data_IF_980467890261
#
_entry.id   IF_980467890261
#
_cell.length_a   1.000
_cell.length_b   1.000
_cell.length_c   1.000
_cell.angle_alpha   90.00
_cell.angle_beta   90.00
_cell.angle_gamma   90.00
#
_symmetry.space_group_name_H-M   'P 1'
#
loop_
_entity.id
_entity.type
_entity.pdbx_description
1 polymer ?
#
# COMPACT_ATOMS: atom_id res chain seq x y z
N UNK A 1 -21.65 -14.48 -15.92
CA UNK A 1 -21.46 -13.55 -14.89
C UNK A 1 -20.20 -12.30 -15.40
N UNK A 2 -19.81 -11.58 -15.51
CA UNK A 2 -19.23 -10.51 -15.57
C UNK A 2 -18.30 -11.02 -14.41
N UNK A 3 -16.43 -11.13 -14.78
CA UNK A 3 -15.69 -11.74 -14.15
C UNK A 3 -15.28 -9.33 -13.16
N UNK A 4 -15.47 -10.29 -11.83
CA UNK A 4 -14.81 -9.18 -11.07
C UNK A 4 -13.35 -8.84 -11.26
N UNK A 5 -13.03 -7.29 -11.14
CA UNK A 5 -11.97 -6.52 -11.61
C UNK A 5 -11.14 -6.26 -10.69
N UNK A 6 -10.12 -6.76 -10.42
CA UNK A 6 -8.92 -5.67 -9.55
C UNK A 6 -7.75 -5.07 -9.80
N UNK A 7 -7.67 -3.70 -9.82
CA UNK A 7 -6.35 -2.83 -9.91
C UNK A 7 -5.46 -3.34 -8.57
N UNK A 8 -4.27 -3.74 -9.22
CA UNK A 8 -3.14 -3.68 -7.94
C UNK A 8 -2.06 -3.13 -8.18
N UNK A 9 -1.61 -2.00 -7.58
CA UNK A 9 -0.24 -1.07 -7.64
C UNK A 9 0.82 -1.53 -6.86
N UNK A 10 2.47 -1.56 -7.24
CA UNK A 10 2.87 -2.60 -6.67
C UNK A 10 2.62 -4.50 -6.93
N UNK A 11 2.15 -4.48 -7.90
CA UNK A 11 1.70 -6.18 -7.64
C UNK A 11 2.99 -6.81 -7.98
N UNK A 12 4.46 -6.13 -8.47
CA UNK A 12 5.52 -7.13 -9.15
C UNK A 12 6.45 -8.05 -7.45
N UNK A 13 5.51 -7.46 -6.71
CA UNK A 13 6.56 -8.29 -5.09
C UNK A 13 5.72 -7.72 -3.90
N UNK A 14 6.11 -8.06 -2.65
CA UNK A 14 5.89 -8.55 -1.24
C UNK A 14 4.37 -8.48 -1.09
N UNK A 15 3.42 -7.34 -0.51
CA UNK A 15 2.37 -7.82 -0.20
C UNK A 15 1.38 -7.45 -1.12
N UNK A 16 2.05 -6.53 -2.25
CA UNK A 16 0.99 -6.62 -3.49
C UNK A 16 1.00 -7.52 -4.27
N UNK A 17 2.37 -8.33 -4.50
CA UNK A 17 2.12 -9.62 -5.31
C UNK A 17 1.28 -10.81 -4.19
N UNK A 18 1.86 -11.02 -3.37
CA UNK A 18 0.91 -12.20 -2.25
C UNK A 18 -0.67 -11.31 -2.36
N UNK A 19 -1.35 -10.03 -2.38
CA UNK A 19 -2.59 -10.14 -2.35
C UNK A 19 -3.31 -10.09 -3.88
N UNK A 20 -2.05 -9.48 -5.17
CA UNK A 20 -2.78 -10.56 -6.36
C UNK A 20 -2.69 -11.97 -6.46
N UNK A 21 -1.88 -12.75 -5.60
CA UNK A 21 -2.22 -14.54 -5.68
C UNK A 21 -3.92 -14.62 -4.94
N UNK A 22 -4.14 -13.99 -4.05
CA UNK A 22 -5.24 -14.14 -3.03
C UNK A 22 -6.68 -13.54 -3.95
N UNK A 23 -6.64 -12.52 -4.88
CA UNK A 23 -7.61 -12.18 -5.64
C UNK A 23 -7.71 -12.40 -6.98
N UNK A 24 -6.67 -13.27 -7.66
CA UNK A 24 -6.72 -14.15 -8.72
C UNK A 24 -7.21 -15.75 -8.39
N UNK A 25 -6.91 -16.55 -6.83
CA UNK A 25 -7.46 -17.34 -6.51
C UNK A 25 -9.00 -17.24 -6.44
N UNK A 26 -9.49 -15.96 -5.91
CA UNK A 26 -11.16 -15.55 -6.24
C UNK A 26 -11.60 -15.58 -7.01
N UNK A 27 -11.10 -15.51 -7.90
CA UNK A 27 -11.60 -15.38 -9.69
C UNK A 27 -11.60 -14.23 -10.21
N UNK A 28 -11.22 -12.77 -9.25
CA UNK A 28 -10.65 -11.35 -9.89
C UNK A 28 -10.00 -11.71 -11.55
N UNK A 29 -10.44 -10.91 -12.38
CA UNK A 29 -9.54 -10.46 -13.52
C UNK A 29 -8.51 -8.87 -12.75
N UNK A 30 -7.25 -9.44 -12.69
CA UNK A 30 -6.00 -8.46 -12.95
C UNK A 30 -5.64 -7.41 -13.56
N UNK A 31 -5.66 -6.46 -13.14
CA UNK A 31 -4.94 -5.10 -13.45
C UNK A 31 -3.66 -5.00 -12.81
N UNK A 32 -2.53 -5.39 -13.58
CA UNK A 32 -1.14 -5.52 -12.52
C UNK A 32 -0.51 -4.18 -12.81
N UNK A 33 -0.15 -3.01 -12.00
CA UNK A 33 0.13 -2.43 -11.87
C UNK A 33 1.81 -2.12 -11.25
N UNK A 34 3.07 -1.98 -11.80
CA UNK A 34 4.52 -1.33 -11.74
C UNK A 34 5.21 -0.88 -12.48
N UNK A 35 6.48 -0.82 -12.57
CA UNK A 35 7.57 -0.04 -13.46
C UNK A 35 8.39 -1.41 -14.17
N UNK A 36 8.38 -2.61 -13.78
CA UNK A 36 8.90 -3.68 -14.51
C UNK A 36 8.29 -4.17 -15.32
N UNK A 37 8.11 -3.71 -16.72
CA UNK A 37 7.00 -4.64 -17.25
C UNK A 37 7.44 -6.06 -17.18
N UNK A 38 8.84 -6.80 -17.54
CA UNK A 38 8.88 -7.99 -17.57
C UNK A 38 8.65 -8.95 -16.13
N UNK A 39 8.74 -8.34 -15.50
CA UNK A 39 7.97 -8.65 -14.01
C UNK A 39 6.73 -9.04 -13.78
N UNK A 40 6.33 -8.17 -14.29
CA UNK A 40 4.46 -7.85 -14.49
C UNK A 40 4.20 -9.33 -15.13
N UNK A 41 4.82 -9.06 -16.30
CA UNK A 41 3.80 -10.06 -17.21
C UNK A 41 4.41 -11.35 -16.84
N UNK A 42 5.65 -11.75 -15.78
CA UNK A 42 5.81 -13.07 -14.89
C UNK A 42 4.64 -13.48 -13.83
N UNK A 43 4.35 -12.44 -13.55
CA UNK A 43 3.31 -12.37 -12.66
C UNK A 43 2.04 -12.92 -13.08
N UNK A 44 1.35 -11.82 -14.02
CA UNK A 44 0.68 -12.48 -15.09
C UNK A 44 0.07 -13.26 -15.38
N UNK A 45 1.31 -13.94 -15.87
CA UNK A 45 1.32 -15.50 -16.82
C UNK A 45 1.46 -16.40 -15.44
N UNK A 46 1.59 -16.60 -14.19
CA UNK A 46 1.97 -16.84 -13.30
C UNK A 46 0.08 -17.10 -12.78
N UNK A 47 -0.32 -15.97 -12.48
CA UNK A 47 -1.87 -15.61 -12.01
C UNK A 47 -2.85 -16.75 -13.39
N UNK A 48 -2.71 -16.26 -14.42
CA UNK A 48 -3.42 -17.08 -15.62
C UNK A 48 -2.99 -18.70 -15.47
N UNK A 49 -1.83 -19.39 -15.18
CA UNK A 49 -1.57 -20.23 -15.57
C UNK A 49 -2.41 -21.41 -14.61
N UNK A 50 -2.19 -20.71 -12.96
CA UNK A 50 -2.43 -21.10 -11.57
C UNK A 50 -4.21 -21.25 -11.47
N UNK A 51 -4.52 -20.02 -11.83
CA UNK A 51 -5.91 -19.52 -11.34
C UNK A 51 -6.96 -19.55 -12.39
N UNK A 52 -6.59 -19.57 -13.91
CA UNK A 52 -7.25 -19.70 -15.07
C UNK A 52 -8.09 -18.04 -15.30
N UNK A 53 -7.30 -16.96 -14.51
CA UNK A 53 -7.82 -15.46 -14.50
C UNK A 53 -7.12 -14.81 -16.26
N UNK A 54 -8.27 -13.98 -15.97
CA UNK A 54 -7.32 -12.60 -17.22
C UNK A 54 -6.74 -11.89 -16.36
N UNK A 55 -5.00 -11.62 -16.95
CA UNK A 55 -4.39 -10.38 -16.12
C UNK A 55 -3.67 -10.16 -17.02
N UNK A 56 -3.67 -8.46 -16.72
CA UNK A 56 -3.15 -7.55 -17.79
C UNK A 56 -2.12 -6.60 -17.14
N UNK A 57 -1.02 -5.82 -17.98
CA UNK A 57 -0.31 -5.57 -17.46
C UNK A 57 -0.38 -4.23 -17.60
N UNK A 58 0.04 -3.21 -16.76
CA UNK A 58 -0.31 -1.95 -16.74
C UNK A 58 1.30 -1.45 -16.52
N UNK A 59 2.81 -1.16 -17.35
CA UNK A 59 3.80 -0.90 -16.82
C UNK A 59 3.95 1.01 -16.32
N UNK A 60 3.92 1.31 -15.54
CA UNK A 60 3.66 2.89 -14.74
C UNK A 60 4.61 3.04 -13.73
N UNK A 61 5.54 3.98 -14.10
CA UNK A 61 5.53 4.96 -12.57
C UNK A 61 4.62 5.67 -12.29
N UNK A 62 4.26 5.15 -11.20
CA UNK A 62 3.44 6.41 -10.56
C UNK A 62 4.26 7.51 -9.55
N UNK A 63 5.63 7.58 -9.61
CA UNK A 63 6.01 8.64 -9.00
C UNK A 63 6.01 10.03 -10.05
N UNK A 64 5.63 9.73 -11.39
CA UNK A 64 5.39 10.53 -12.15
C UNK A 64 4.58 11.33 -11.81
N UNK A 65 4.30 12.73 -12.02
CA UNK A 65 3.30 13.55 -12.16
C UNK A 65 2.13 13.08 -13.10
N UNK A 66 0.75 13.18 -12.69
CA UNK A 66 -0.17 12.51 -13.96
C UNK A 66 -0.06 11.34 -14.57
N UNK A 67 0.82 10.26 -13.67
CA UNK A 67 0.57 8.86 -14.12
C UNK A 67 -0.47 8.59 -14.02
N UNK A 68 -1.06 8.66 -12.62
CA UNK A 68 -2.43 7.91 -11.80
C UNK A 68 -3.69 8.27 -12.96
N UNK A 69 -3.53 9.62 -14.27
CA UNK A 69 -4.25 9.62 -14.53
C UNK A 69 -4.35 8.92 -16.38
N UNK A 70 -2.63 9.24 -16.89
CA UNK A 70 -2.47 8.17 -17.33
C UNK A 70 -3.04 6.44 -17.65
N UNK A 71 -2.77 6.29 -15.87
CA UNK A 71 -3.27 4.66 -15.94
C UNK A 71 -4.63 4.51 -16.12
N UNK A 72 -5.42 5.54 -15.20
CA UNK A 72 -6.93 5.12 -15.12
C UNK A 72 -7.63 5.60 -17.06
N UNK A 73 -7.28 6.18 -17.40
CA UNK A 73 -7.64 6.36 -18.74
C UNK A 73 -7.72 5.32 -19.34
N UNK A 74 -6.17 4.81 -19.70
CA UNK A 74 -5.77 3.40 -20.74
C UNK A 74 -7.08 2.36 -19.86
N UNK A 75 -7.23 2.26 -18.72
CA UNK A 75 -7.94 1.34 -18.04
C UNK A 75 -9.22 1.02 -18.38
N UNK A 76 -9.83 2.35 -19.17
CA UNK A 76 -11.28 2.89 -19.28
C UNK A 76 -11.08 2.54 -20.50
N UNK A 77 -10.04 3.24 -21.16
CA UNK A 77 -10.35 2.82 -23.00
C UNK A 77 -9.93 1.07 -23.50
N UNK A 78 -9.59 0.17 -22.19
CA UNK A 78 -9.43 -1.25 -22.42
C UNK A 78 -10.94 -1.72 -22.40
N UNK A 79 -11.62 -1.42 -21.49
CA UNK A 79 -13.46 -1.43 -21.16
C UNK A 79 -13.21 -1.86 -20.15
N UNK A 80 -12.28 -1.90 -18.79
CA UNK A 80 -12.00 -2.69 -17.93
C UNK A 80 -12.83 -0.89 -16.48
N UNK A 81 -13.32 -2.35 -15.96
CA UNK A 81 -14.61 -1.65 -14.91
C UNK A 81 -13.98 -2.13 -13.32
N UNK A 82 -13.54 -1.35 -12.22
CA UNK A 82 -12.38 -1.92 -11.42
C UNK A 82 -13.61 -1.85 -10.13
N UNK A 83 -13.47 -3.13 -9.78
CA UNK A 83 -14.45 -3.32 -8.62
C UNK A 83 -13.49 -3.10 -7.24
N UNK A 84 -12.12 -3.72 -7.58
CA UNK A 84 -11.33 -4.05 -6.17
C UNK A 84 -9.83 -3.03 -6.44
N UNK A 85 -9.49 -1.94 -6.03
CA UNK A 85 -8.19 -0.90 -6.00
C UNK A 85 -7.54 -1.60 -4.81
N UNK A 86 -6.15 -1.64 -4.91
CA UNK A 86 -5.23 -1.59 -3.96
C UNK A 86 -3.92 -0.84 -4.39
N UNK A 87 -4.17 0.30 -3.61
CA UNK A 87 -3.02 1.23 -3.51
C UNK A 87 -1.70 0.32 -2.50
N UNK A 88 -1.12 0.02 -2.97
CA UNK A 88 0.05 -0.66 -2.37
C UNK A 88 1.67 -0.35 -3.13
N UNK A 89 1.55 0.14 -3.67
CA UNK A 89 3.00 1.10 -4.19
C UNK A 89 3.44 1.91 -3.56
N UNK A 90 4.79 1.45 -2.84
CA UNK A 90 5.03 2.90 -2.39
C UNK A 90 7.04 2.64 -2.44
N UNK A 91 7.17 3.64 -1.46
CA UNK A 91 8.68 3.25 -1.21
C UNK A 91 9.30 4.03 0.05
N UNK A 92 10.73 4.45 0.14
CA UNK A 92 11.15 5.23 1.84
C UNK A 92 12.35 5.66 1.26
N UNK A 93 12.89 6.55 2.03
CA UNK A 93 13.79 6.82 2.31
C UNK A 93 14.21 7.11 3.64
N UNK A 94 15.45 6.69 3.94
CA UNK A 94 16.64 6.76 5.63
C UNK A 94 17.77 7.28 6.08
N UNK A 95 18.01 8.06 6.54
CA UNK A 95 18.83 8.99 6.75
C UNK A 95 18.53 10.13 7.46
N UNK A 96 19.64 11.00 7.25
CA UNK A 96 19.33 12.58 7.93
C UNK A 96 18.79 13.16 6.85
N UNK A 97 17.66 13.79 7.66
CA UNK A 97 16.81 14.67 6.26
C UNK A 97 17.11 15.45 5.69
N UNK A 98 18.29 16.26 5.54
CA UNK A 98 19.36 17.52 4.69
C UNK A 98 20.21 16.99 3.66
N UNK A 99 20.51 15.18 4.17
CA UNK A 99 21.77 14.93 3.48
C UNK A 99 20.94 13.89 2.39
N UNK A 100 19.49 14.05 2.20
CA UNK A 100 18.35 12.40 1.16
C UNK A 100 18.52 13.83 0.17
N UNK A 101 18.97 13.51 -1.22
CA UNK A 101 18.45 14.33 -2.74
C UNK A 101 16.97 14.25 -2.40
N UNK A 102 16.69 15.92 -1.96
CA UNK A 102 15.33 16.78 -2.36
C UNK A 102 13.88 15.64 -3.24
N UNK A 103 14.83 15.22 -4.31
CA UNK A 103 14.28 14.49 -5.66
C UNK A 103 13.47 13.14 -4.98
N UNK A 104 14.53 12.54 -4.24
CA UNK A 104 13.68 11.76 -3.81
C UNK A 104 12.28 11.69 -3.11
N UNK A 105 12.68 12.31 -2.01
CA UNK A 105 11.08 12.80 -1.17
C UNK A 105 10.15 13.51 -1.98
N UNK A 106 10.11 14.31 -3.17
CA UNK A 106 9.29 14.47 -4.03
C UNK A 106 8.40 13.13 -4.74
N UNK A 107 9.40 12.29 -5.69
CA UNK A 107 9.22 10.77 -5.89
C UNK A 107 8.26 10.51 -4.67
N UNK A 108 8.83 9.77 -3.69
CA UNK A 108 8.29 9.32 -2.52
C UNK A 108 6.53 9.37 -1.86
N UNK A 109 6.67 11.16 -2.26
CA UNK A 109 5.47 12.01 -1.52
C UNK A 109 4.56 11.56 -2.40
N UNK A 110 4.71 11.44 -4.13
CA UNK A 110 4.08 11.51 -5.20
C UNK A 110 3.32 10.11 -5.11
N UNK A 111 4.35 9.24 -5.34
CA UNK A 111 3.86 7.54 -4.98
C UNK A 111 2.92 7.57 -4.11
N UNK A 112 3.63 7.64 -2.87
CA UNK A 112 2.87 7.55 -1.10
C UNK A 112 1.22 8.10 -1.04
N UNK A 113 1.54 9.25 -1.39
CA UNK A 113 0.25 9.83 -1.43
C UNK A 113 -0.81 11.10 -2.42
N UNK A 114 -0.04 11.29 -3.26
CA UNK A 114 -1.00 11.96 -4.44
C UNK A 114 -1.26 10.89 -5.98
N UNK A 115 -0.55 9.94 -5.64
CA UNK A 115 -1.06 8.90 -6.49
C UNK A 115 -1.79 7.88 -6.58
N UNK A 116 -1.93 7.36 -4.86
CA UNK A 116 -2.77 6.62 -3.72
C UNK A 116 -4.29 7.29 -4.29
N UNK A 117 -4.09 9.00 -3.93
CA UNK A 117 -5.15 9.65 -3.71
C UNK A 117 -6.24 10.00 -5.08
N UNK A 118 -5.12 10.45 -6.42
CA UNK A 118 -5.69 10.11 -7.83
C UNK A 118 -6.55 9.25 -7.99
N UNK A 119 -5.44 7.76 -8.00
CA UNK A 119 -6.32 6.85 -7.53
C UNK A 119 -7.48 6.33 -7.53
N UNK A 120 -7.43 6.43 -5.90
CA UNK A 120 -9.07 6.31 -5.04
C UNK A 120 -9.79 7.74 -5.62
N UNK A 121 -9.58 9.08 -5.88
CA UNK A 121 -10.81 9.90 -6.77
C UNK A 121 -11.15 9.38 -7.64
N UNK A 122 -10.75 8.77 -9.02
CA UNK A 122 -10.48 8.99 -10.32
C UNK A 122 -11.53 7.56 -10.47
N UNK A 123 -11.20 6.39 -9.32
CA UNK A 123 -12.30 5.03 -10.07
C UNK A 123 -13.27 4.98 -8.84
N UNK A 124 -13.33 5.70 -7.68
CA UNK A 124 -14.16 6.11 -6.75
C UNK A 124 -15.90 6.35 -7.21
N UNK A 125 -16.20 7.48 -8.50
CA UNK A 125 -17.64 7.96 -8.84
C UNK A 125 -17.75 6.28 -9.57
N UNK A 126 -17.29 5.64 -10.14
CA UNK A 126 -17.66 4.48 -11.26
C UNK A 126 -18.17 3.44 -10.07
N UNK A 127 -17.54 2.89 -9.36
CA UNK A 127 -18.00 2.32 -7.92
C UNK A 127 -18.90 2.86 -6.86
N UNK A 128 -18.83 4.55 -6.52
CA UNK A 128 -20.60 4.49 -6.62
C UNK A 128 -21.40 4.44 -7.13
N UNK A 129 -21.82 4.58 -8.60
CA UNK A 129 -22.36 4.35 -9.46
C UNK A 129 -23.20 3.28 -9.47
N UNK A 130 -22.34 2.18 -9.13
CA UNK A 130 -22.65 0.53 -9.69
C UNK A 130 -23.16 -0.04 -8.35
N UNK A 131 -22.94 1.00 -6.65
CA UNK A 131 -23.19 0.85 -5.72
C UNK A 131 -21.95 -0.26 -4.84
N UNK A 132 -20.92 -0.60 -5.56
CA UNK A 132 -20.08 -2.01 -5.21
C UNK A 132 -18.64 -1.32 -5.65
N UNK A 133 -17.74 -1.46 -4.38
CA UNK A 133 -16.44 -0.95 -5.11
C UNK A 133 -16.04 -1.88 -3.40
N UNK A 134 -14.25 -1.99 -3.44
CA UNK A 134 -13.49 -1.89 -2.17
C UNK A 134 -12.58 -1.27 -3.04
N UNK A 135 -11.94 -0.82 -1.77
CA UNK A 135 -10.70 0.21 -2.11
C UNK A 135 -9.86 -0.30 -0.89
N UNK A 136 -8.83 -0.79 -0.93
CA UNK A 136 -7.67 -0.66 0.43
C UNK A 136 -6.15 0.00 0.06
N UNK A 137 -6.35 0.45 0.78
CA UNK A 137 -5.45 1.48 0.95
C UNK A 137 -3.91 1.32 2.16
N UNK A 138 -2.58 0.48 1.24
CA UNK A 138 -1.36 0.17 2.22
C UNK A 138 -0.73 1.52 2.88
N UNK A 139 -1.09 1.19 4.35
CA UNK A 139 -0.37 2.19 5.33
C UNK A 139 1.13 1.77 5.55
N UNK A 140 1.57 1.49 6.98
CA UNK A 140 2.22 0.99 8.09
C UNK A 140 1.92 1.32 9.47
N UNK A 141 2.66 0.59 10.03
CA UNK A 141 2.67 0.68 11.54
C UNK A 141 3.52 2.22 12.03
N UNK A 142 4.32 2.51 10.99
CA UNK A 142 4.91 3.54 10.81
C UNK A 142 3.93 5.04 11.02
N UNK A 143 2.49 5.13 10.47
CA UNK A 143 1.36 6.02 10.27
C UNK A 143 1.18 6.07 11.53
N UNK A 144 1.43 5.94 13.25
CA UNK A 144 0.75 5.98 14.22
C UNK A 144 1.51 6.95 15.07
N UNK A 145 2.91 6.92 14.28
CA UNK A 145 4.39 8.04 15.56
C UNK A 145 5.05 8.75 14.55
N UNK A 146 5.71 9.92 15.17
CA UNK A 146 6.66 10.50 14.34
C UNK A 146 8.33 9.14 14.46
N UNK A 147 8.76 9.43 12.94
CA UNK A 147 9.73 8.38 12.50
C UNK A 147 10.99 8.96 12.29
N UNK A 148 12.13 9.67 13.49
CA UNK A 148 13.35 10.44 12.88
C UNK A 148 13.80 9.29 12.22
N UNK A 149 14.85 9.82 11.10
CA UNK A 149 15.87 9.15 10.09
C UNK A 149 14.48 8.79 8.89
N UNK A 150 13.38 8.86 9.09
CA UNK A 150 12.08 8.71 7.96
C UNK A 150 11.23 9.31 7.60
N UNK A 151 11.33 10.35 8.20
CA UNK A 151 10.27 11.48 8.53
C UNK A 151 9.05 11.95 7.68
N UNK A 152 9.43 11.82 6.47
CA UNK A 152 8.82 12.17 4.80
C UNK A 152 7.95 10.62 4.77
N UNK A 153 8.23 9.41 5.49
CA UNK A 153 8.10 8.30 4.96
C UNK A 153 6.99 8.29 5.88
N UNK A 154 6.61 8.88 7.36
CA UNK A 154 6.08 8.07 8.53
C UNK A 154 5.40 9.28 7.92
N UNK A 155 5.32 10.57 7.95
CA UNK A 155 4.05 11.06 7.89
C UNK A 155 3.17 11.36 6.57
N UNK A 156 3.64 10.30 5.32
CA UNK A 156 3.42 9.62 4.51
C UNK A 156 2.00 9.02 4.62
N UNK A 157 2.52 7.75 5.54
CA UNK A 157 2.06 6.56 5.69
C UNK A 157 0.79 7.56 6.58
N UNK A 158 0.82 8.30 7.41
CA UNK A 158 -0.04 8.91 8.20
C UNK A 158 -1.08 9.62 7.82
N UNK A 159 -0.87 10.16 6.71
CA UNK A 159 -1.69 10.67 5.73
C UNK A 159 -2.68 9.34 5.14
N UNK A 160 -2.26 8.49 4.56
CA UNK A 160 -2.84 7.42 4.11
C UNK A 160 -3.78 6.87 5.04
N UNK A 161 -3.21 6.60 6.46
CA UNK A 161 -4.21 6.49 7.44
C UNK A 161 -4.90 7.45 7.83
N UNK A 162 -4.80 8.55 8.21
CA UNK A 162 -6.14 9.44 8.13
C UNK A 162 -6.48 9.71 7.01
N UNK A 163 -6.37 9.87 5.89
CA UNK A 163 -7.42 9.78 4.65
C UNK A 163 -8.27 8.49 4.58
N UNK A 164 -8.01 7.58 4.13
CA UNK A 164 -8.75 6.37 4.90
C UNK A 164 -9.74 6.13 5.35
N UNK A 165 -9.14 6.57 6.73
CA UNK A 165 -10.74 6.88 7.53
C UNK A 165 -11.56 8.01 7.61
N UNK A 166 -10.77 8.94 7.19
CA UNK A 166 -12.36 10.17 6.45
C UNK A 166 -12.94 9.56 5.55
N UNK A 167 -12.29 8.73 4.55
CA UNK A 167 -13.24 8.63 3.15
C UNK A 167 -13.94 7.25 3.63
N UNK A 168 -13.95 6.51 4.24
CA UNK A 168 -14.33 5.17 4.89
C UNK A 168 -15.66 5.75 5.78
N UNK A 169 -15.58 6.92 6.07
CA UNK A 169 -16.98 7.82 6.87
C UNK A 169 -17.77 8.00 5.34
N UNK A 170 -17.32 9.07 4.63
CA UNK A 170 -17.83 9.28 3.57
C UNK A 170 -18.87 8.20 2.80
N UNK A 171 -17.95 7.58 2.37
CA UNK A 171 -18.48 6.26 1.90
C UNK A 171 -19.53 5.68 2.47
N UNK A 172 -19.85 5.63 3.29
CA UNK A 172 -21.53 5.19 4.35
C UNK A 172 -22.40 5.11 3.81
N UNK A 173 -22.84 4.13 3.10
CA UNK A 173 -24.72 3.76 2.59
C UNK A 173 -24.53 3.36 0.76
N UNK A 174 -23.30 4.04 0.20
CA UNK A 174 -22.87 4.31 -1.02
C UNK A 174 -22.43 2.72 -1.56
N UNK A 175 -22.54 1.88 -0.70
CA UNK A 175 -22.26 0.57 -1.37
C UNK A 175 -20.58 0.00 -1.90
N UNK A 176 -19.89 1.08 -0.81
CA UNK A 176 -18.41 1.23 -1.39
C UNK A 176 -17.76 1.33 -0.01
N UNK A 177 -16.57 0.04 -0.06
CA UNK A 177 -15.78 0.18 1.59
C UNK A 177 -14.29 0.66 1.14
N UNK A 178 -14.02 0.83 2.64
CA UNK A 178 -12.58 1.61 2.20
C UNK A 178 -11.56 0.58 3.90
N UNK A 179 -10.46 0.05 3.22
CA UNK A 179 -9.80 -0.76 4.06
C UNK A 179 -8.53 -0.26 4.49
N UNK A 180 -8.12 -0.10 5.52
CA UNK A 180 -6.52 1.06 5.74
C UNK A 180 -5.77 -0.37 6.51
N UNK A 181 -4.74 -1.22 5.45
CA UNK A 181 -4.12 -2.08 5.81
C UNK A 181 -2.81 -1.24 6.88
N UNK A 182 -2.36 -1.51 7.77
CA UNK A 182 -1.31 -1.26 8.70
C UNK A 182 -0.14 -2.52 9.24
N UNK A 183 0.34 -3.21 7.71
CA UNK A 183 1.62 -3.50 8.16
C UNK A 183 2.23 -3.30 9.03
N UNK A 184 3.59 -4.10 10.20
CA UNK A 184 4.80 -4.09 10.73
C UNK A 184 5.96 -3.81 9.87
N UNK A 185 7.27 -3.69 9.76
CA UNK A 185 7.94 -4.26 9.15
C UNK A 185 8.14 -5.30 8.18
N UNK A 186 8.15 -5.59 7.08
CA UNK A 186 7.39 -6.69 6.53
C UNK A 186 8.90 -6.93 5.17
N UNK A 187 9.69 -8.48 5.56
CA UNK A 187 10.06 -8.74 4.64
C UNK A 187 9.66 -8.85 3.02
N UNK A 188 10.26 -7.76 2.42
CA UNK A 188 10.11 -7.75 1.03
C UNK A 188 10.70 -6.92 0.28
N UNK A 189 11.16 -6.71 -0.96
CA UNK A 189 12.02 -5.73 -1.38
C UNK A 189 12.25 -4.43 -1.66
N UNK A 190 10.88 -3.90 -0.54
CA UNK A 190 11.04 -2.69 -0.03
C UNK A 190 12.05 -2.13 0.74
N UNK A 191 12.95 -3.18 1.46
CA UNK A 191 14.12 -2.74 2.58
C UNK A 191 15.40 -2.50 1.59
N UNK A 192 15.54 -3.32 0.08
CA UNK A 192 16.73 -2.92 -0.36
C UNK A 192 16.63 -1.93 -1.26
N UNK A 193 14.95 -1.26 -1.55
CA UNK A 193 15.20 0.26 -1.98
C UNK A 193 14.72 1.52 -1.05
N UNK A 194 15.35 1.35 0.13
CA UNK A 194 14.86 2.57 1.04
C UNK A 194 16.44 2.08 1.58
N UNK A 195 17.55 1.29 1.79
CA UNK A 195 18.45 1.35 2.42
C UNK A 195 18.41 1.36 3.57
N UNK A 196 17.35 0.75 4.19
CA UNK A 196 16.79 0.72 5.72
C UNK A 196 17.41 -0.17 6.39
N UNK A 197 18.07 -1.48 5.99
CA UNK A 197 18.70 -2.66 6.03
C UNK A 197 19.63 -2.54 7.46
N UNK A 198 20.06 -1.74 8.30
CA UNK A 198 20.74 -1.47 9.14
C UNK A 198 20.34 -0.81 10.39
N UNK A 199 19.06 -0.44 10.48
CA UNK A 199 18.18 -0.47 11.71
C UNK A 199 17.73 -1.25 12.58
N UNK A 200 17.76 -1.40 13.98
CA UNK A 200 17.38 -2.29 15.07
C UNK A 200 15.92 -2.69 14.74
N UNK A 201 15.10 -1.77 14.18
CA UNK A 201 13.99 -2.35 14.03
C UNK A 201 13.66 -3.23 13.22
N UNK A 202 14.69 -3.35 11.73
CA UNK A 202 15.00 -4.19 10.75
C UNK A 202 15.49 -5.46 11.24
N UNK A 203 16.03 -5.76 12.15
CA UNK A 203 16.60 -6.63 13.12
C UNK A 203 15.99 -7.83 13.85
N UNK A 204 14.88 -7.08 13.81
CA UNK A 204 13.72 -7.41 14.89
C UNK A 204 12.62 -8.74 14.08
N UNK A 205 11.34 -9.05 14.54
CA UNK A 205 10.88 -9.96 13.61
C UNK A 205 10.21 -9.51 12.72
N UNK A 206 10.59 -9.59 11.57
CA UNK A 206 9.68 -9.23 10.35
C UNK A 206 8.27 -10.05 10.05
N UNK A 207 7.25 -8.87 9.72
CA UNK A 207 5.87 -9.34 9.13
C UNK A 207 6.78 -10.50 8.08
N UNK A 208 6.08 -11.79 7.69
CA UNK A 208 5.92 -12.50 6.61
C UNK A 208 4.99 -12.29 5.69
N UNK A 209 5.24 -11.72 4.35
CA UNK A 209 4.35 -11.17 3.03
C UNK A 209 3.25 -11.59 3.42
N UNK A 210 2.68 -12.89 2.81
CA UNK A 210 1.72 -13.73 2.73
C UNK A 210 1.23 -13.27 3.80
N UNK A 211 1.28 -13.73 5.50
CA UNK A 211 0.48 -13.21 6.41
C UNK A 211 -0.27 -12.32 6.18
N UNK A 212 0.40 -11.16 6.17
CA UNK A 212 0.04 -9.19 5.89
C UNK A 212 -0.88 -9.68 5.16
N UNK A 213 -0.31 -10.19 3.83
CA UNK A 213 -1.45 -10.29 3.07
C UNK A 213 -3.11 -10.65 2.67
N UNK A 214 -2.88 -11.68 3.68
CA UNK A 214 -3.92 -12.86 3.93
C UNK A 214 -4.68 -11.95 5.09
N UNK A 215 -4.40 -11.64 5.88
CA UNK A 215 -4.85 -10.79 7.19
C UNK A 215 -5.61 -9.56 6.37
N UNK A 216 -5.02 -9.13 5.42
CA UNK A 216 -5.65 -7.63 4.75
C UNK A 216 -6.40 -7.83 4.00
N UNK A 217 -6.68 -8.94 3.08
CA UNK A 217 -7.61 -9.31 2.15
C UNK A 217 -8.65 -9.83 2.83
N UNK A 218 -8.59 -10.55 4.12
CA UNK A 218 -9.87 -10.92 4.78
C UNK A 218 -10.75 -9.68 5.27
N UNK A 219 -9.69 -8.85 5.75
CA UNK A 219 -10.61 -7.54 6.41
C UNK A 219 -10.79 -6.46 5.36
N UNK A 220 -10.64 -6.60 4.07
CA UNK A 220 -10.99 -5.92 2.78
C UNK A 220 -12.45 -6.75 2.91
N UNK A 221 -12.24 -8.01 2.75
CA UNK A 221 -13.91 -8.85 2.19
C UNK A 221 -15.01 -8.34 3.28
N UNK A 222 -14.47 -7.96 4.75
CA UNK A 222 -15.11 -8.07 5.59
C UNK A 222 -15.64 -6.58 5.80
N UNK A 223 -14.89 -5.41 4.95
CA UNK A 223 -15.44 -4.03 5.14
C UNK A 223 -14.90 -3.89 6.38
N UNK A 224 -14.25 -4.35 6.71
CA UNK A 224 -12.93 -3.47 8.22
C UNK A 224 -12.45 -2.31 7.69
N UNK A 225 -12.49 -1.29 7.83
CA UNK A 225 -11.95 0.07 8.32
C UNK A 225 -10.40 0.32 8.51
N UNK A 226 -10.14 -0.57 9.31
CA UNK A 226 -8.58 -0.67 9.87
C UNK A 226 -8.21 -1.97 9.93
N UNK A 227 -6.94 -2.46 9.61
CA UNK A 227 -6.28 -3.23 10.55
C UNK A 227 -4.71 -3.38 10.60
N UNK A 228 -4.32 -3.41 11.49
CA UNK A 228 -2.83 -3.30 12.14
C UNK A 228 -2.75 -5.16 12.79
N UNK A 229 -2.00 -5.26 11.44
CA UNK A 229 -1.50 -6.99 11.27
C UNK A 229 -0.47 -6.93 12.51
N UNK A 230 -1.01 -7.87 13.04
CA UNK A 230 -0.42 -8.61 14.44
C UNK A 230 -0.92 -8.07 15.49
N UNK A 231 -1.13 -8.94 16.64
CA UNK A 231 -1.23 -8.65 18.29
C UNK A 231 -0.18 -7.55 18.46
N UNK A 232 0.81 -7.69 18.58
CA UNK A 232 2.00 -6.77 18.91
C UNK A 232 2.14 -5.52 18.51
N UNK A 233 2.13 -5.80 16.88
CA UNK A 233 2.04 -4.47 16.44
C UNK A 233 0.70 -3.87 16.80
N UNK A 234 -0.41 -4.40 17.19
CA UNK A 234 -1.53 -3.64 17.33
C UNK A 234 -1.60 -2.69 18.79
N UNK A 235 -0.60 -3.37 19.76
CA UNK A 235 -0.82 -2.54 20.92
C UNK A 235 0.39 -1.56 20.90
N UNK A 236 1.50 -1.09 19.98
CA UNK A 236 2.90 -0.84 19.51
C UNK A 236 1.94 0.61 18.67
N UNK A 237 1.31 0.01 17.60
CA UNK A 237 0.41 1.17 17.35
C UNK A 237 -0.80 2.06 17.71
N UNK A 238 -1.09 1.28 19.28
CA UNK A 238 -1.63 2.38 20.43
C UNK A 238 -0.72 3.14 21.29
N UNK A 239 0.25 2.94 21.47
CA UNK A 239 0.90 3.51 22.71
C UNK A 239 1.65 5.02 22.48
N UNK A 240 1.35 5.34 20.85
CA UNK A 240 1.79 7.24 20.81
C UNK A 240 0.06 7.82 21.08
N UNK A 241 -0.57 7.07 21.19
CA UNK A 241 -1.89 7.38 21.88
C UNK A 241 -1.92 8.40 22.94
N UNK A 242 -1.18 7.81 23.93
CA UNK A 242 -1.25 7.72 25.53
C UNK A 242 0.02 8.75 25.83
N UNK A 243 0.74 8.59 24.46
CA UNK A 243 2.79 8.82 25.35
C UNK A 243 2.69 10.61 24.64
N UNK A 244 3.43 11.37 24.94
CA UNK A 244 3.72 12.87 24.66
C UNK A 244 4.47 12.46 23.51
N UNK A 245 4.12 13.12 21.95
CA UNK A 245 4.51 13.15 20.88
C UNK A 245 6.22 13.59 20.60
N UNK A 246 6.83 14.29 21.59
CA UNK A 246 8.17 14.19 21.62
C UNK A 246 9.24 12.81 22.63
N UNK A 247 8.61 12.18 23.40
CA UNK A 247 8.67 11.02 23.83
C UNK A 247 8.80 9.70 22.75
N UNK A 248 7.61 9.59 22.09
CA UNK A 248 7.25 8.99 20.84
C UNK A 248 8.34 8.77 20.09
N UNK A 249 8.76 10.42 19.74
CA UNK A 249 9.84 10.68 18.94
C UNK A 249 11.32 9.88 19.11
N UNK A 250 11.64 10.31 20.09
CA UNK A 250 13.11 9.97 21.16
C UNK A 250 13.22 8.48 21.01
N UNK A 251 12.01 7.48 21.28
CA UNK A 251 11.76 5.98 21.50
C UNK A 251 12.32 5.53 19.49
N UNK A 252 11.15 6.37 18.82
CA UNK A 252 11.79 6.12 17.39
C UNK A 252 12.76 5.98 17.35
N UNK A 253 13.31 7.12 17.37
CA UNK A 253 14.94 7.62 16.84
C UNK A 253 15.86 6.67 17.40
N UNK A 254 15.90 6.38 18.82
CA UNK A 254 16.87 5.50 19.25
C UNK A 254 16.82 4.08 18.54
N UNK A 255 15.54 3.70 18.19
CA UNK A 255 15.61 2.21 17.32
C UNK A 255 15.77 2.43 15.93
N UNK A 256 15.75 3.07 15.54
CA UNK A 256 16.34 3.40 14.26
C UNK A 256 17.42 3.87 13.76
N UNK A 257 18.22 4.03 14.65
CA UNK A 257 19.73 4.40 15.20
C UNK A 257 20.47 2.91 14.31
N UNK A 258 21.70 3.29 13.61
CA UNK A 258 22.26 1.92 12.79
C UNK A 258 22.86 1.12 14.02
N UNK A 259 22.77 0.13 14.03
CA UNK A 259 23.79 -0.90 15.62
C UNK A 259 24.86 -1.00 14.66
N UNK A 260 25.83 0.03 15.73
CA UNK A 260 26.82 0.12 15.71
C UNK A 260 28.33 -1.61 15.89
N UNK A 261 28.38 -2.21 15.54
CA UNK A 261 28.95 -3.11 15.40
C UNK A 261 29.92 -3.01 16.07
#
# INVERSE_FOLDING_TARGET
>A
MDKRTALVTGASSGIGYELTKLLAADGYSLLLVARGEDRLAAVADEMSALHGVSAHVYPADLSLPGAADVLVEAVRRDGHAVDVLVNNAGFTSFGQFHEIDPTRYVDMLELNVVALTLLTRLLLPDMISRRSGRVMNVASTAAFQPGPLMSAYFASKAYVLSFSAGLAHELRGTGVTVTCLCPGPTTSGFQERGVVGHSKIMQGRLLDAPRGAREGYRAMQRGRRQLVVGRWNSVLAFLPRVVPRAMAAAIVGYLQRPSHD
#
